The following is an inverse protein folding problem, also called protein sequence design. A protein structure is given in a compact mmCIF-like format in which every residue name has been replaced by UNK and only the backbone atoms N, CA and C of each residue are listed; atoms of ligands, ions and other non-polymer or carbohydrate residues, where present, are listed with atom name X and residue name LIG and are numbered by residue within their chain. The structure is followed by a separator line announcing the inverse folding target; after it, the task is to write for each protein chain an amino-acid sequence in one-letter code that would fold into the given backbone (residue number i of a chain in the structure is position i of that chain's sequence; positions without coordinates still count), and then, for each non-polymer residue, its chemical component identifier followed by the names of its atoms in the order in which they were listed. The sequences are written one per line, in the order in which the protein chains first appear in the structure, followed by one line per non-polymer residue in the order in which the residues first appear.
data_IF_115640967671
#
_entry.id   IF_115640967671
#
_cell.length_a   1.000
_cell.length_b   1.000
_cell.length_c   1.000
_cell.angle_alpha   90.00
_cell.angle_beta   90.00
_cell.angle_gamma   90.00
#
_symmetry.space_group_name_H-M   'P 1'
#
loop_
_entity.id
_entity.type
_entity.pdbx_description
1 polymer ?
#
# COMPACT_ATOMS: atom_id res chain seq x y z
N UNK A 1 0.04 26.98 -15.36
CA UNK A 1 1.14 25.91 -15.11
C UNK A 1 0.87 24.97 -14.64
N UNK A 2 1.05 23.72 -15.52
CA UNK A 2 0.50 22.47 -15.03
C UNK A 2 1.88 21.28 -14.14
N UNK A 3 1.34 20.64 -13.24
CA UNK A 3 2.14 20.18 -12.90
C UNK A 3 2.87 19.29 -13.53
N UNK A 4 2.48 18.40 -14.20
CA UNK A 4 3.35 17.96 -15.55
C UNK A 4 4.44 18.84 -16.23
N UNK A 5 4.39 20.23 -16.33
CA UNK A 5 5.39 21.00 -17.22
C UNK A 5 6.48 21.60 -16.09
N UNK A 6 6.27 21.10 -15.13
CA UNK A 6 7.12 21.90 -13.56
C UNK A 6 8.49 20.46 -13.81
N UNK A 7 7.57 19.53 -13.80
CA UNK A 7 8.50 18.20 -13.56
C UNK A 7 9.41 17.60 -14.34
N UNK A 8 8.88 18.12 -16.41
CA UNK A 8 9.91 18.15 -17.28
C UNK A 8 10.83 19.00 -17.53
N UNK A 9 10.86 19.77 -16.44
CA UNK A 9 11.75 21.15 -16.73
C UNK A 9 12.83 20.69 -16.08
N UNK A 10 12.29 20.49 -14.72
CA UNK A 10 13.61 19.68 -13.56
C UNK A 10 14.00 18.06 -13.67
N UNK A 11 13.42 17.65 -14.88
CA UNK A 11 13.80 16.20 -15.03
C UNK A 11 15.33 16.16 -16.61
N UNK A 12 14.48 17.25 -17.01
CA UNK A 12 15.57 17.74 -18.03
C UNK A 12 17.11 18.65 -17.78
N UNK A 13 16.95 19.11 -16.32
CA UNK A 13 18.22 19.93 -16.78
C UNK A 13 19.14 19.55 -15.94
N UNK A 14 18.84 17.91 -15.38
CA UNK A 14 20.17 17.13 -14.60
C UNK A 14 20.69 15.76 -15.18
N UNK A 15 20.09 15.82 -16.62
CA UNK A 15 20.56 15.14 -18.01
C UNK A 15 21.84 15.37 -18.81
N UNK A 16 22.37 16.67 -18.26
CA UNK A 16 23.10 17.22 -19.60
C UNK A 16 25.11 17.31 -19.51
N UNK A 17 25.36 16.71 -17.90
CA UNK A 17 26.76 16.60 -17.64
C UNK A 17 27.46 16.07 -17.11
N UNK A 18 27.39 14.58 -17.62
CA UNK A 18 28.56 13.66 -17.52
C UNK A 18 27.66 12.13 -18.82
N UNK A 19 28.65 12.64 -19.65
CA UNK A 19 28.98 12.07 -20.87
C UNK A 19 30.05 12.19 -21.85
N UNK A 20 31.87 11.86 -21.24
CA UNK A 20 32.73 11.84 -21.84
C UNK A 20 33.82 11.39 -21.23
N UNK A 21 34.40 10.54 -21.96
CA UNK A 21 36.00 9.69 -21.41
C UNK A 21 35.44 8.60 -20.51
N UNK A 22 35.70 7.27 -20.57
CA UNK A 22 37.14 6.70 -21.99
C UNK A 22 36.59 5.50 -21.78
N UNK A 23 36.66 4.67 -23.54
CA UNK A 23 36.85 3.29 -23.49
C UNK A 23 38.44 3.40 -23.65
N UNK A 24 39.14 2.41 -23.18
CA UNK A 24 39.81 1.31 -23.62
C UNK A 24 40.54 0.03 -22.70
N UNK A 25 40.32 -0.98 -23.04
CA UNK A 25 41.48 -1.96 -22.81
C UNK A 25 41.92 -2.24 -21.64
N UNK A 26 42.09 -3.55 -21.24
CA UNK A 26 42.13 -5.15 -21.75
C UNK A 26 41.84 -6.12 -20.60
N UNK A 27 41.39 -7.31 -21.03
CA UNK A 27 41.48 -8.21 -19.97
C UNK A 27 43.06 -8.60 -19.66
N UNK A 28 42.93 -9.21 -17.99
CA UNK A 28 43.39 -10.22 -17.05
C UNK A 28 43.09 -11.05 -16.37
N UNK A 29 42.80 -12.26 -16.18
CA UNK A 29 42.03 -13.28 -15.28
C UNK A 29 42.58 -12.83 -13.98
N UNK A 30 41.93 -13.52 -13.07
CA UNK A 30 41.73 -14.90 -11.79
C UNK A 30 43.05 -14.04 -10.82
N UNK A 31 43.03 -13.98 -9.76
CA UNK A 31 43.52 -14.83 -8.83
C UNK A 31 43.32 -13.95 -7.62
N UNK A 32 42.51 -14.35 -6.09
CA UNK A 32 42.29 -14.04 -4.69
C UNK A 32 43.76 -15.33 -4.38
N UNK A 33 45.09 -14.39 -3.91
CA UNK A 33 45.65 -14.95 -2.79
C UNK A 33 46.09 -13.47 -2.19
N UNK A 34 45.85 -13.30 -0.75
CA UNK A 34 46.88 -12.86 -0.06
C UNK A 34 48.31 -13.67 0.32
N UNK A 35 48.88 -12.66 0.46
CA UNK A 35 50.09 -13.23 1.86
C UNK A 35 50.75 -11.69 2.36
N UNK A 36 50.61 -11.51 3.82
CA UNK A 36 51.39 -11.26 4.52
C UNK A 36 51.88 -10.13 5.25
N UNK A 37 52.24 -10.34 6.60
CA UNK A 37 53.07 -9.09 7.06
C UNK A 37 54.47 -10.15 7.54
N UNK A 38 55.67 -8.57 7.03
CA UNK A 38 57.00 -9.25 7.78
C UNK A 38 57.69 -7.61 7.43
N UNK A 39 57.68 -7.27 8.61
CA UNK A 39 58.61 -5.98 9.21
C UNK A 39 60.11 -6.06 8.72
N UNK A 40 60.65 -5.32 8.44
CA UNK A 40 62.35 -5.11 7.97
C UNK A 40 62.56 -3.68 8.22
N UNK A 41 63.08 -3.40 9.20
CA UNK A 41 63.70 -2.07 9.62
C UNK A 41 65.41 -1.29 8.44
N UNK A 42 65.46 -0.53 8.32
CA UNK A 42 66.55 -0.18 8.69
C UNK A 42 67.19 1.39 8.21
N UNK A 43 67.55 2.02 8.85
CA UNK A 43 68.20 2.93 9.34
C UNK A 43 69.06 3.96 8.75
N UNK A 44 69.28 5.55 8.96
CA UNK A 44 70.46 6.24 9.25
C UNK A 44 70.37 6.47 7.71
N UNK A 45 70.48 8.04 7.41
CA UNK A 45 71.37 9.30 7.38
C UNK A 45 71.32 10.31 8.03
N UNK A 46 71.47 11.07 8.61
CA UNK A 46 71.58 12.37 9.16
C UNK A 46 72.67 13.04 8.80
N UNK A 47 72.77 14.71 8.54
CA UNK A 47 73.34 15.68 8.84
C UNK A 47 72.51 17.09 8.59
N UNK A 48 71.76 17.15 9.81
CA UNK A 48 72.67 18.72 10.55
C UNK A 48 72.64 19.93 9.42
N UNK A 49 71.82 20.88 9.65
CA UNK A 49 72.64 22.02 10.27
C UNK A 49 71.34 22.82 11.03
N UNK A 50 71.38 23.35 12.61
CA UNK A 50 70.86 24.32 13.17
C UNK A 50 70.95 25.63 12.41
N UNK A 51 70.67 27.01 13.08
CA UNK A 51 69.60 26.87 13.87
C UNK A 51 68.23 27.95 13.97
N UNK A 52 67.29 27.88 14.82
CA UNK A 52 66.30 29.02 15.16
C UNK A 52 65.50 29.78 14.20
N UNK A 53 63.86 29.06 14.29
CA UNK A 53 63.09 30.08 15.14
C UNK A 53 61.61 29.64 15.44
N UNK A 54 61.12 29.48 16.50
CA UNK A 54 60.25 29.76 17.07
C UNK A 54 58.81 28.67 17.06
N UNK A 55 58.58 27.55 17.53
CA UNK A 55 57.06 26.95 18.21
C UNK A 55 55.88 28.06 17.61
N UNK A 56 55.61 27.16 16.45
CA UNK A 56 53.91 27.39 16.41
C UNK A 56 53.20 25.85 16.53
N UNK A 57 52.72 25.54 17.77
CA UNK A 57 52.10 24.39 17.95
C UNK A 57 51.00 24.13 16.59
N UNK A 58 51.69 23.15 15.55
CA UNK A 58 50.76 22.52 14.35
C UNK A 58 49.65 21.84 15.20
N UNK A 59 48.64 22.09 15.13
CA UNK A 59 47.19 21.31 15.68
C UNK A 59 47.13 20.16 14.74
N UNK A 60 46.78 19.20 15.38
CA UNK A 60 46.43 17.90 14.79
C UNK A 60 45.34 18.41 13.51
N UNK A 61 45.75 17.82 12.12
CA UNK A 61 44.74 18.31 11.29
C UNK A 61 43.99 16.77 11.62
N UNK A 62 42.39 17.09 11.52
CA UNK A 62 41.41 15.97 12.17
C UNK A 62 42.04 15.12 10.23
N UNK A 63 42.36 13.81 10.78
CA UNK A 63 42.47 12.98 10.01
C UNK A 63 41.03 12.46 9.44
N UNK A 64 40.40 13.47 8.14
CA UNK A 64 39.57 13.11 7.73
C UNK A 64 39.26 11.31 6.76
N UNK A 65 38.49 10.97 7.03
CA UNK A 65 38.12 9.20 6.81
C UNK A 65 38.52 7.99 8.38
N UNK A 66 37.56 8.60 9.27
CA UNK A 66 36.92 7.76 10.25
C UNK A 66 35.83 8.20 10.59
N UNK A 67 34.91 7.64 9.55
CA UNK A 67 33.49 6.81 9.55
C UNK A 67 33.70 5.85 8.46
N UNK A 68 32.84 4.87 9.44
CA UNK A 68 33.07 3.68 8.87
C UNK A 68 32.01 3.68 8.10
N UNK A 69 32.26 2.91 6.60
CA UNK A 69 31.21 2.91 5.57
C UNK A 69 29.64 2.69 6.42
N UNK A 70 29.93 1.45 7.09
CA UNK A 70 28.86 1.16 8.33
C UNK A 70 28.18 2.08 9.30
N UNK A 71 28.89 2.93 9.72
CA UNK A 71 28.18 3.74 10.57
C UNK A 71 27.78 4.58 9.62
N UNK A 72 28.16 5.04 8.10
CA UNK A 72 26.93 5.93 7.48
C UNK A 72 25.89 5.22 7.35
N UNK A 73 25.58 3.65 7.14
CA UNK A 73 25.00 3.00 7.22
C UNK A 73 24.06 3.05 8.84
N UNK A 74 23.59 4.35 9.20
CA UNK A 74 22.56 4.42 10.12
C UNK A 74 21.29 3.51 9.58
N UNK A 75 21.42 2.48 9.67
CA UNK A 75 19.90 1.59 9.57
C UNK A 75 19.12 2.19 10.08
N UNK A 76 18.16 3.63 10.15
CA UNK A 76 17.47 3.92 10.22
C UNK A 76 16.22 2.83 10.18
N UNK A 77 15.69 2.27 11.42
CA UNK A 77 14.58 1.04 10.98
C UNK A 77 13.54 1.55 9.93
N UNK A 78 13.07 1.53 8.59
CA UNK A 78 13.09 2.22 7.97
C UNK A 78 11.32 1.47 8.11
N UNK A 79 10.45 2.13 8.70
CA UNK A 79 9.52 1.37 9.16
C UNK A 79 8.23 2.04 7.92
N UNK A 80 6.89 1.70 7.86
CA UNK A 80 6.03 2.43 7.33
C UNK A 80 5.96 4.04 7.53
N UNK A 81 5.85 4.01 8.95
CA UNK A 81 5.58 5.44 9.46
C UNK A 81 6.48 6.62 9.10
N UNK A 82 7.77 5.64 9.70
CA UNK A 82 9.10 7.12 9.13
C UNK A 82 9.02 6.76 8.12
N UNK A 83 8.61 6.25 6.93
CA UNK A 83 8.58 6.82 5.60
C UNK A 83 7.72 7.62 5.21
N UNK A 84 6.56 7.62 5.42
CA UNK A 84 5.40 8.30 5.99
C UNK A 84 5.48 9.66 5.91
N UNK A 85 5.90 10.18 7.37
CA UNK A 85 6.20 11.02 8.15
C UNK A 85 7.32 12.21 7.52
N UNK A 86 8.67 11.40 6.69
CA UNK A 86 9.51 11.56 5.69
C UNK A 86 8.84 12.44 4.56
N UNK A 87 7.58 11.80 4.00
CA UNK A 87 6.98 12.86 2.79
C UNK A 87 5.85 13.84 2.76
N UNK A 88 5.71 13.82 4.44
CA UNK A 88 4.55 14.99 4.74
C UNK A 88 5.01 16.16 4.05
N UNK A 89 4.07 16.96 3.41
CA UNK A 89 4.31 18.07 2.62
C UNK A 89 3.14 18.99 3.63
N UNK A 90 2.29 19.47 3.98
CA UNK A 90 1.34 20.02 4.36
C UNK A 90 2.15 20.13 5.98
N UNK A 91 2.53 19.94 6.58
CA UNK A 91 2.79 20.27 8.25
C UNK A 91 3.49 21.73 8.10
N UNK A 92 4.41 22.60 7.47
CA UNK A 92 5.28 23.12 7.83
C UNK A 92 4.59 24.61 7.08
N UNK A 93 3.39 24.27 6.22
CA UNK A 93 2.39 25.50 5.78
C UNK A 93 1.91 26.14 6.78
N UNK A 94 2.33 27.45 7.46
CA UNK A 94 1.35 28.16 8.08
C UNK A 94 0.21 28.45 7.74
N UNK A 95 -0.83 28.09 8.66
CA UNK A 95 -2.16 28.63 8.01
C UNK A 95 -2.64 29.53 8.85
N UNK A 96 -3.88 30.69 8.28
CA UNK A 96 -4.39 31.42 9.26
C UNK A 96 -4.88 31.29 10.45
N UNK A 97 -5.34 31.85 11.36
CA UNK A 97 -5.58 31.43 12.79
C UNK A 97 -7.11 30.69 13.06
N UNK A 98 -8.15 31.39 12.11
CA UNK A 98 -9.09 30.30 11.97
C UNK A 98 -8.83 29.22 11.33
N UNK A 99 -8.24 29.31 10.38
CA UNK A 99 -7.99 27.94 9.95
C UNK A 99 -6.99 26.86 10.56
N UNK A 100 -6.34 27.39 11.61
CA UNK A 100 -5.54 26.68 11.92
C UNK A 100 -6.03 25.85 13.44
N UNK A 101 -7.08 26.98 13.83
CA UNK A 101 -8.86 26.47 14.96
C UNK A 101 -9.55 25.42 14.67
N UNK A 102 -9.33 25.06 13.24
CA UNK A 102 -10.23 23.95 12.94
C UNK A 102 -9.81 22.94 12.65
N UNK A 103 -8.16 22.79 12.41
CA UNK A 103 -7.07 21.98 12.85
C UNK A 103 -7.38 21.26 14.25
N UNK A 104 -6.83 22.18 15.16
CA UNK A 104 -6.69 22.04 16.61
C UNK A 104 -7.79 21.66 17.02
N UNK A 105 -9.23 21.31 16.63
CA UNK A 105 -10.41 21.38 16.98
C UNK A 105 -10.24 19.71 17.02
N UNK A 106 -9.84 19.24 15.92
CA UNK A 106 -10.29 18.04 15.39
C UNK A 106 -8.75 17.22 15.84
N UNK A 107 -7.54 17.79 16.11
CA UNK A 107 -6.24 17.56 16.90
C UNK A 107 -6.82 17.08 18.35
N UNK A 108 -7.87 17.77 19.13
CA UNK A 108 -8.22 17.90 20.39
C UNK A 108 -9.30 16.69 20.21
N UNK A 109 -9.85 16.59 19.50
CA UNK A 109 -11.06 15.38 19.31
C UNK A 109 -10.96 14.14 19.12
N UNK A 110 -9.36 13.66 18.33
CA UNK A 110 -8.56 12.84 18.10
C UNK A 110 -7.40 12.15 19.16
N UNK A 111 -7.08 13.01 20.35
CA UNK A 111 -6.65 13.29 21.39
C UNK A 111 -7.51 12.70 22.36
N UNK A 112 -8.61 12.86 22.48
CA UNK A 112 -9.88 12.67 23.40
C UNK A 112 -10.04 10.99 23.59
N UNK A 113 -9.35 10.17 22.19
CA UNK A 113 -9.75 8.65 22.23
C UNK A 113 -8.47 8.00 21.28
N UNK A 114 -7.00 7.98 22.16
CA UNK A 114 -6.57 7.68 21.82
C UNK A 114 -5.91 5.87 21.05
N UNK A 115 -6.75 5.45 21.69
CA UNK A 115 -7.07 3.91 21.56
C UNK A 115 -8.21 3.79 20.36
N UNK A 116 -8.65 4.91 19.72
CA UNK A 116 -9.69 4.92 18.51
C UNK A 116 -8.52 4.62 17.41
N UNK A 117 -7.67 6.02 17.32
CA UNK A 117 -6.26 5.96 16.99
C UNK A 117 -6.42 4.87 16.42
N UNK A 118 -5.27 4.20 17.44
CA UNK A 118 -4.11 2.95 17.65
C UNK A 118 -5.08 1.91 16.74
N UNK A 119 -6.69 1.69 17.21
CA UNK A 119 -7.33 0.02 16.51
C UNK A 119 -7.99 0.58 14.93
N UNK A 120 -7.36 1.68 14.69
CA UNK A 120 -7.36 2.31 13.06
C UNK A 120 -6.34 1.60 12.46
N UNK A 121 -5.49 2.23 13.31
CA UNK A 121 -3.84 1.97 12.38
C UNK A 121 -3.33 0.59 12.71
N UNK A 122 -3.83 0.07 13.42
CA UNK A 122 -3.75 -1.58 13.31
C UNK A 122 -4.04 -2.03 12.43
N UNK A 123 -5.64 -1.82 11.95
CA UNK A 123 -6.89 -2.11 10.80
C UNK A 123 -5.56 -1.49 9.64
N UNK A 124 -4.75 -0.98 9.40
CA UNK A 124 -4.05 -0.36 8.85
C UNK A 124 -3.04 -1.33 8.28
N UNK A 125 -2.48 -2.14 8.98
CA UNK A 125 -1.24 -2.59 8.80
C UNK A 125 -0.91 -3.59 7.82
N UNK A 126 -1.63 -4.04 7.25
CA UNK A 126 -1.42 -5.14 5.85
C UNK A 126 -1.69 -3.74 4.75
N UNK A 127 -2.43 -2.75 4.94
CA UNK A 127 -2.43 -1.60 3.97
C UNK A 127 -1.51 -0.82 3.34
N UNK A 128 -1.42 -0.13 4.58
CA UNK A 128 -0.72 1.30 4.48
C UNK A 128 0.86 1.35 3.77
N UNK A 129 1.89 0.23 4.01
CA UNK A 129 2.89 0.13 3.38
C UNK A 129 2.79 0.10 1.92
N UNK A 130 1.67 -0.60 1.08
CA UNK A 130 1.27 0.00 -0.18
C UNK A 130 0.87 1.32 -0.38
N UNK A 131 0.16 1.43 0.13
CA UNK A 131 -0.63 2.98 0.01
C UNK A 131 0.24 3.86 0.20
N UNK A 132 1.49 4.28 0.92
CA UNK A 132 2.54 5.20 1.22
C UNK A 132 3.23 4.62 -0.16
N UNK A 133 3.43 3.47 -0.72
CA UNK A 133 4.73 3.23 -1.57
C UNK A 133 3.71 3.84 -3.14
N UNK A 134 2.41 3.41 -3.09
CA UNK A 134 1.59 4.23 -4.44
C UNK A 134 1.81 6.29 -4.17
N UNK A 135 1.60 6.53 -3.35
CA UNK A 135 1.69 8.29 -2.58
C UNK A 135 3.12 8.74 -3.28
N UNK A 136 3.99 7.91 -2.55
CA UNK A 136 5.66 8.18 -2.79
C UNK A 136 6.01 8.07 -4.30
N UNK A 137 5.47 7.25 -4.43
CA UNK A 137 5.94 7.22 -6.33
C UNK A 137 5.21 7.75 -7.35
N UNK A 138 3.94 8.51 -6.68
CA UNK A 138 3.42 9.53 -7.53
C UNK A 138 4.05 10.88 -7.16
N UNK A 139 4.90 11.00 -6.38
CA UNK A 139 5.07 12.48 -5.38
C UNK A 139 4.45 13.26 -5.03
N UNK A 140 3.20 12.49 -4.49
CA UNK A 140 2.20 12.98 -3.54
C UNK A 140 3.04 13.34 -2.17
N UNK A 141 1.46 14.38 -1.79
CA UNK A 141 1.30 14.66 -0.35
C UNK A 141 1.61 13.36 0.41
N UNK A 142 2.22 13.03 1.74
CA UNK A 142 2.02 11.93 2.53
C UNK A 142 0.92 11.83 3.17
N UNK A 143 0.27 13.04 3.50
CA UNK A 143 -0.90 13.12 4.08
C UNK A 143 -2.25 12.42 3.39
N UNK A 144 -2.02 11.67 2.00
CA UNK A 144 -2.70 11.29 1.56
C UNK A 144 -3.04 10.02 1.41
N UNK A 145 -2.18 9.18 2.23
CA UNK A 145 -2.07 8.09 2.31
C UNK A 145 -2.88 7.80 3.63
N UNK A 146 -3.19 8.67 4.72
CA UNK A 146 -4.25 8.74 5.35
C UNK A 146 -5.79 9.17 5.29
N UNK A 147 -6.03 9.22 4.09
CA UNK A 147 -7.46 9.41 3.26
C UNK A 147 -8.01 8.43 4.05
N UNK A 148 -8.11 7.11 4.08
CA UNK A 148 -8.54 5.79 4.41
C UNK A 148 -8.86 5.89 5.97
N UNK A 149 -7.87 6.85 6.39
CA UNK A 149 -8.29 6.81 7.94
C UNK A 149 -9.65 7.70 8.46
N UNK A 150 -9.87 8.26 7.67
CA UNK A 150 -11.06 9.82 7.61
C UNK A 150 -12.17 9.02 6.75
N UNK A 151 -12.25 8.50 5.47
CA UNK A 151 -12.97 7.70 4.71
C UNK A 151 -13.79 6.34 5.37
N UNK A 152 -13.20 5.33 5.75
CA UNK A 152 -13.42 4.03 6.46
C UNK A 152 -12.92 3.64 7.16
N UNK A 153 -12.16 4.27 8.15
CA UNK A 153 -11.29 4.00 9.49
C UNK A 153 -10.27 2.74 8.99
N UNK A 154 -9.58 2.78 7.99
CA UNK A 154 -8.97 1.52 7.12
C UNK A 154 -9.29 0.46 6.94
N UNK A 155 -11.04 0.17 7.13
CA UNK A 155 -11.89 -0.84 6.70
C UNK A 155 -12.20 -1.14 4.96
N UNK A 156 -11.29 -2.32 4.65
CA UNK A 156 -11.66 -2.19 2.98
C UNK A 156 -13.50 -2.83 2.67
N UNK A 157 -13.75 -3.66 3.66
CA UNK A 157 -15.33 -3.91 3.50
C UNK A 157 -16.14 -2.81 3.86
N UNK A 158 -15.79 -1.62 4.04
CA UNK A 158 -16.44 -0.67 4.83
C UNK A 158 -17.89 -0.11 3.42
N UNK A 159 -18.75 -0.38 3.83
CA UNK A 159 -20.14 0.45 3.31
C UNK A 159 -20.95 1.86 4.01
N UNK A 160 -20.69 2.75 3.25
CA UNK A 160 -21.80 3.86 4.20
C UNK A 160 -23.49 3.63 3.41
N UNK A 161 -23.91 4.55 4.25
CA UNK A 161 -24.97 4.44 4.25
C UNK A 161 -26.08 4.90 3.07
N UNK A 162 -25.13 5.87 2.22
CA UNK A 162 -25.28 6.45 0.79
C UNK A 162 -25.06 5.47 -0.38
N UNK A 163 -24.09 4.20 -0.06
CA UNK A 163 -23.68 3.25 -1.10
C UNK A 163 -21.68 3.55 -1.54
N UNK A 164 -21.60 4.67 -0.72
CA UNK A 164 -19.90 4.41 -0.84
C UNK A 164 -19.12 3.35 -0.78
N UNK A 165 -18.14 2.88 -0.66
CA UNK A 165 -17.53 1.48 -0.33
C UNK A 165 -15.67 1.17 -0.43
N UNK A 166 -15.56 0.24 -0.06
CA UNK A 166 -14.08 0.22 0.54
C UNK A 166 -13.21 1.56 1.07
N UNK A 167 -11.89 0.98 0.88
CA UNK A 167 -11.34 2.10 1.97
C UNK A 167 -11.11 3.88 1.60
N UNK A 168 -11.31 3.60 0.20
CA UNK A 168 -11.52 4.89 -0.63
C UNK A 168 -13.30 5.61 -0.50
N UNK A 169 -14.07 4.72 -0.09
CA UNK A 169 -15.02 5.36 0.05
C UNK A 169 -15.80 5.25 -1.19
N UNK A 170 -15.77 4.88 -2.28
CA UNK A 170 -16.09 5.08 -4.07
C UNK A 170 -17.70 5.17 -4.31
N UNK A 171 -17.90 6.05 -4.57
CA UNK A 171 -19.38 6.17 -4.83
C UNK A 171 -20.21 5.69 -6.19
N UNK A 172 -21.20 4.73 -6.12
CA UNK A 172 -21.48 3.82 -7.46
C UNK A 172 -20.91 4.43 -8.86
N UNK A 173 -21.15 5.69 -9.05
CA UNK A 173 -20.95 6.69 -10.23
C UNK A 173 -19.67 6.96 -10.47
N UNK A 174 -18.79 7.46 -9.64
CA UNK A 174 -17.46 7.52 -9.25
C UNK A 174 -16.63 6.62 -9.44
N UNK A 175 -16.83 5.38 -8.82
CA UNK A 175 -16.27 4.54 -9.01
C UNK A 175 -16.54 3.45 -10.96
N UNK A 176 -17.62 3.65 -11.18
CA UNK A 176 -17.90 3.39 -12.71
C UNK A 176 -16.88 3.84 -13.73
N UNK A 177 -16.77 5.46 -13.36
CA UNK A 177 -16.29 6.74 -14.19
C UNK A 177 -14.61 6.60 -14.36
N UNK A 178 -14.38 5.67 -12.64
CA UNK A 178 -12.85 5.94 -12.57
C UNK A 178 -12.08 4.32 -13.16
N UNK A 179 -13.67 3.16 -13.62
CA UNK A 179 -12.73 2.35 -13.92
C UNK A 179 -13.20 1.35 -13.00
N UNK A 180 -13.66 1.41 -12.05
CA UNK A 180 -14.10 0.05 -10.91
C UNK A 180 -14.88 -0.83 -10.88
N UNK A 181 -14.72 -1.78 -11.49
CA UNK A 181 -15.73 -2.74 -12.48
C UNK A 181 -16.34 -3.24 -11.55
N UNK A 182 -17.60 -3.33 -11.29
CA UNK A 182 -18.50 -4.27 -10.57
C UNK A 182 -19.50 -4.52 -11.12
N UNK A 183 -20.32 -5.75 -10.96
CA UNK A 183 -21.00 -6.79 -10.84
C UNK A 183 -21.36 -8.15 -9.95
N UNK A 184 -21.94 -8.81 -10.03
CA UNK A 184 -22.69 -9.52 -9.17
C UNK A 184 -21.45 -10.69 -8.01
N UNK A 185 -20.26 -10.79 -8.96
CA UNK A 185 -18.84 -11.40 -8.10
C UNK A 185 -17.99 -10.68 -7.76
N UNK A 186 -17.91 -9.27 -8.47
CA UNK A 186 -17.01 -8.41 -8.14
C UNK A 186 -17.17 -7.09 -7.46
N UNK A 187 -17.10 -5.93 -6.38
CA UNK A 187 -17.06 -4.99 -6.27
C UNK A 187 -15.38 -4.41 -6.29
N UNK A 188 -15.22 -3.53 -7.29
CA UNK A 188 -13.79 -3.03 -7.51
C UNK A 188 -13.30 -1.98 -6.57
N UNK A 189 -14.71 -1.10 -5.80
CA UNK A 189 -14.23 -0.59 -4.96
C UNK A 189 -13.75 -0.95 -4.04
N UNK A 190 -13.86 -2.18 -3.78
CA UNK A 190 -13.20 -3.15 -2.45
C UNK A 190 -12.14 -3.34 -2.51
N UNK A 191 -11.48 -3.57 -3.71
CA UNK A 191 -9.99 -3.89 -4.06
C UNK A 191 -9.02 -2.82 -3.89
N UNK A 192 -8.18 -3.03 -2.86
CA UNK A 192 -7.22 -1.93 -1.95
C UNK A 192 -6.18 -2.09 -3.33
N UNK A 193 -5.92 -2.60 -4.11
CA UNK A 193 -4.71 -2.19 -4.89
C UNK A 193 -5.13 -1.17 -5.91
N UNK A 194 -6.59 -1.39 -6.77
CA UNK A 194 -7.53 -1.01 -7.89
C UNK A 194 -7.76 0.14 -7.78
N UNK A 195 -9.03 0.25 -6.67
CA UNK A 195 -9.14 1.65 -5.63
C UNK A 195 -8.22 2.68 -5.21
N UNK A 196 -7.11 1.81 -4.84
CA UNK A 196 -5.85 3.20 -4.46
C UNK A 196 -5.51 3.68 -5.84
N UNK A 197 -5.19 3.20 -7.00
CA UNK A 197 -4.74 3.45 -8.00
C UNK A 197 -6.07 4.35 -8.35
N UNK A 198 -7.03 3.81 -8.72
CA UNK A 198 -8.44 4.98 -9.08
C UNK A 198 -8.40 6.24 -7.83
N UNK A 199 -8.06 6.35 -6.70
CA UNK A 199 -8.14 7.46 -5.90
C UNK A 199 -7.69 8.30 -6.23
N UNK A 200 -5.73 7.83 -5.81
CA UNK A 200 -5.02 8.58 -6.34
C UNK A 200 -5.56 9.07 -7.69
N UNK A 201 -5.43 8.58 -8.77
CA UNK A 201 -6.13 8.88 -10.04
C UNK A 201 -6.85 9.89 -10.30
N UNK A 202 -7.87 10.08 -9.54
CA UNK A 202 -8.83 10.62 -9.66
C UNK A 202 -8.58 12.06 -8.47
N UNK A 203 -8.03 12.23 -7.85
CA UNK A 203 -7.64 13.40 -6.93
C UNK A 203 -6.70 13.81 -7.93
N UNK A 204 -5.49 13.67 -8.59
CA UNK A 204 -4.64 14.13 -9.51
C UNK A 204 -4.95 14.81 -10.17
N UNK A 205 -5.91 14.06 -11.00
CA UNK A 205 -7.02 14.54 -12.41
C UNK A 205 -7.91 15.90 -12.26
N UNK A 206 -8.50 15.39 -10.72
CA UNK A 206 -9.37 16.67 -10.72
C UNK A 206 -7.77 18.09 -10.05
N UNK A 207 -7.30 17.80 -9.44
CA UNK A 207 -6.29 19.15 -8.94
C UNK A 207 -5.97 19.35 -10.77
N UNK A 208 -5.52 18.73 -11.02
CA UNK A 208 -4.63 19.10 -12.95
C UNK A 208 -5.79 19.81 -13.47
N UNK A 209 -6.93 19.48 -13.87
CA UNK A 209 -8.13 20.08 -14.53
C UNK A 209 -8.68 21.09 -14.00
N UNK A 210 -8.98 21.05 -12.79
CA UNK A 210 -9.78 22.14 -11.92
C UNK A 210 -9.02 23.19 -10.80
N UNK A 211 -8.03 22.73 -10.71
CA UNK A 211 -7.49 23.72 -9.29
C UNK A 211 -6.10 24.01 -9.46
N UNK A 212 -5.51 24.32 -10.71
CA UNK A 212 -4.16 24.17 -11.23
C UNK A 212 -2.93 24.04 -10.17
N UNK A 213 -3.62 22.05 -10.19
CA UNK A 213 -2.92 21.36 -8.94
C UNK A 213 -2.84 21.37 -7.96
N UNK A 214 -3.67 22.38 -7.24
CA UNK A 214 -4.18 22.29 -5.60
C UNK A 214 -4.84 21.02 -5.34
N UNK A 215 -4.20 20.03 -4.81
CA UNK A 215 -4.52 19.00 -3.57
C UNK A 215 -5.70 19.56 -2.87
N UNK A 216 -5.47 20.35 -2.05
CA UNK A 216 -6.18 20.61 -1.09
C UNK A 216 -8.51 20.97 -1.70
N UNK A 217 -8.06 21.63 -2.81
CA UNK A 217 -9.25 21.73 -3.39
C UNK A 217 -9.84 20.56 -4.34
N UNK A 218 -8.92 19.91 -4.80
CA UNK A 218 -9.23 18.32 -5.29
C UNK A 218 -9.72 17.48 -4.27
N UNK A 219 -9.81 17.63 -2.70
CA UNK A 219 -9.89 16.80 -1.57
C UNK A 219 -11.11 17.15 -1.06
N UNK A 220 -11.46 18.64 -1.28
CA UNK A 220 -12.81 19.14 -1.32
C UNK A 220 -13.74 18.55 -2.14
N UNK A 221 -13.14 18.63 -3.39
CA UNK A 221 -13.80 18.37 -4.47
C UNK A 221 -14.46 16.57 -4.57
N UNK A 222 -13.71 15.96 -4.15
CA UNK A 222 -13.37 14.08 -3.90
C UNK A 222 -14.93 14.23 -2.49
N UNK A 223 -15.09 15.00 -1.89
CA UNK A 223 -16.07 14.77 -0.65
C UNK A 223 -17.67 15.37 -1.24
N UNK A 224 -16.90 16.81 -1.85
CA UNK A 224 -18.72 17.73 -1.85
C UNK A 224 -18.75 17.42 -3.77
N UNK A 225 -18.09 17.02 -4.49
CA UNK A 225 -18.33 17.46 -5.81
C UNK A 225 -17.47 18.59 -6.45
N UNK A 226 -16.94 18.55 -7.31
CA UNK A 226 -15.59 19.90 -8.25
C UNK A 226 -17.10 20.88 -8.75
N UNK A 227 -18.98 20.39 -9.02
CA UNK A 227 -19.28 21.75 -8.63
C UNK A 227 -19.93 22.50 -7.53
N UNK A 228 -19.73 21.53 -6.68
CA UNK A 228 -20.04 22.33 -5.49
C UNK A 228 -18.43 23.18 -4.95
N UNK A 229 -17.73 22.74 -5.49
CA UNK A 229 -15.86 23.51 -4.88
C UNK A 229 -15.95 24.94 -5.77
N UNK A 230 -16.21 24.38 -7.24
CA UNK A 230 -16.26 25.36 -7.80
C UNK A 230 -17.43 26.54 -7.75
N UNK A 231 -18.62 26.33 -7.70
CA UNK A 231 -19.52 27.39 -6.91
C UNK A 231 -18.93 28.43 -5.60
N UNK A 232 -18.12 27.46 -4.81
CA UNK A 232 -17.95 28.53 -3.55
C UNK A 232 -16.70 29.18 -3.97
N UNK A 233 -15.78 28.39 -5.05
CA UNK A 233 -14.58 29.35 -4.96
C UNK A 233 -15.06 30.67 -6.09
N UNK A 234 -16.15 30.76 -6.87
CA UNK A 234 -17.11 31.88 -7.53
C UNK A 234 -17.25 32.78 -6.85
N UNK A 235 -17.76 32.30 -5.70
CA UNK A 235 -18.07 32.92 -4.55
C UNK A 235 -17.11 34.10 -4.01
N UNK A 236 -15.84 32.97 -3.39
CA UNK A 236 -15.40 33.54 -2.42
C UNK A 236 -14.25 34.66 -3.43
N UNK A 237 -14.03 34.62 -4.76
CA UNK A 237 -13.21 35.31 -6.14
C UNK A 237 -14.20 36.52 -5.96
N UNK A 238 -15.48 36.49 -5.77
CA UNK A 238 -16.51 37.87 -6.11
C UNK A 238 -16.17 38.45 -4.80
N UNK A 239 -16.06 37.96 -3.58
CA UNK A 239 -15.67 38.63 -2.37
C UNK A 239 -14.07 39.19 -1.68
N UNK A 240 -13.38 38.99 -3.12
CA UNK A 240 -12.09 39.42 -3.35
C UNK A 240 -11.03 38.52 -2.66
N UNK A 241 -11.76 37.12 -2.16
CA UNK A 241 -10.64 36.30 -1.52
C UNK A 241 -9.92 35.10 -2.09
N UNK A 242 -8.74 34.80 -2.34
CA UNK A 242 -8.01 33.99 -3.17
C UNK A 242 -8.66 32.68 -4.05
N UNK A 243 -9.68 32.38 -2.68
CA UNK A 243 -10.39 31.06 -3.34
C UNK A 243 -9.51 29.98 -2.78
N UNK A 244 -8.77 29.62 -2.16
CA UNK A 244 -8.31 28.66 -1.21
C UNK A 244 -9.11 27.70 -0.51
N UNK A 245 -9.19 26.53 -0.35
CA UNK A 245 -9.68 25.39 0.39
C UNK A 245 -10.68 26.22 1.83
N UNK A 246 -9.44 27.54 2.46
CA UNK A 246 -9.77 27.84 3.98
C UNK A 246 -10.53 29.11 4.03
N UNK A 247 -10.60 29.45 2.63
CA UNK A 247 -11.43 30.61 1.79
C UNK A 247 -12.87 30.51 1.91
N UNK A 248 -13.57 28.86 1.72
CA UNK A 248 -14.26 28.52 1.50
C UNK A 248 -15.61 28.54 2.01
N UNK A 249 -16.71 28.83 1.83
CA UNK A 249 -17.84 28.35 2.32
C UNK A 249 -18.55 27.07 1.59
N UNK A 250 -18.34 25.62 2.16
CA UNK A 250 -18.87 24.77 1.20
C UNK A 250 -19.29 24.20 2.82
N UNK A 251 -20.27 22.47 2.50
CA UNK A 251 -20.85 22.00 3.28
C UNK A 251 -20.27 21.61 4.49
N UNK A 252 -20.44 21.64 5.72
CA UNK A 252 -19.75 21.25 6.92
C UNK A 252 -18.63 20.34 7.22
N UNK A 253 -19.38 19.17 6.74
CA UNK A 253 -18.20 17.79 6.12
C UNK A 253 -17.12 18.17 5.59
N UNK A 254 -17.66 19.07 4.59
CA UNK A 254 -16.36 19.24 3.61
C UNK A 254 -15.21 20.01 4.15
N UNK A 255 -15.84 21.28 4.93
CA UNK A 255 -14.98 22.12 5.68
C UNK A 255 -13.90 21.56 6.80
N UNK A 256 -14.41 20.40 6.95
CA UNK A 256 -14.05 19.82 8.10
C UNK A 256 -12.95 18.62 7.36
N UNK A 257 -12.84 18.03 6.01
CA UNK A 257 -12.34 17.60 5.52
C UNK A 257 -10.54 17.18 5.58
N UNK A 258 -9.88 18.15 5.34
CA UNK A 258 -9.06 18.40 5.31
C UNK A 258 -8.75 18.95 6.50
N UNK A 259 -8.89 19.58 7.64
CA UNK A 259 -8.89 19.67 9.27
C UNK A 259 -8.54 18.30 9.49
N UNK A 260 -9.52 17.18 9.70
CA UNK A 260 -9.65 16.33 10.18
C UNK A 260 -8.17 15.09 9.72
N UNK A 261 -7.62 15.47 8.34
CA UNK A 261 -6.56 15.12 7.37
C UNK A 261 -5.47 15.59 7.94
N UNK A 262 -5.47 16.96 8.17
CA UNK A 262 -3.98 17.54 8.56
C UNK A 262 -3.96 17.13 10.37
N UNK A 263 -4.98 16.96 10.79
CA UNK A 263 -4.76 17.01 12.54
C UNK A 263 -4.26 15.06 12.57
N UNK A 264 -5.22 14.21 11.89
CA UNK A 264 -4.50 13.16 12.11
C UNK A 264 -3.16 12.75 11.44
N UNK A 265 -2.64 13.36 10.93
CA UNK A 265 -1.15 13.56 9.78
C UNK A 265 -0.03 14.18 11.42
N UNK A 266 -0.76 15.58 11.98
CA UNK A 266 0.48 16.14 12.66
C UNK A 266 0.20 14.90 13.79
N UNK A 267 -0.76 14.03 14.05
CA UNK A 267 -0.60 12.94 15.44
C UNK A 267 0.06 11.80 15.16
N UNK A 268 0.44 11.51 13.87
CA UNK A 268 1.11 10.54 13.40
C UNK A 268 1.99 11.01 12.93
N UNK A 269 2.73 12.68 12.96
CA UNK A 269 4.11 13.10 12.82
C UNK A 269 4.69 13.04 14.13
N UNK A 270 4.01 12.99 15.60
CA UNK A 270 4.41 12.96 17.10
C UNK A 270 3.56 12.18 17.70
N UNK A 271 3.37 10.87 17.62
CA UNK A 271 2.16 10.31 18.06
C UNK A 271 2.69 10.27 19.91
N UNK A 272 3.83 9.75 20.35
CA UNK A 272 4.17 9.90 21.30
C UNK A 272 3.69 11.44 22.22
N UNK A 273 3.79 12.77 21.70
CA UNK A 273 3.89 13.88 22.29
C UNK A 273 1.78 13.69 22.45
N UNK A 274 0.92 12.47 21.93
CA UNK A 274 -0.67 12.68 21.39
C UNK A 274 -0.74 11.78 22.40
N UNK A 275 0.18 10.69 23.09
CA UNK A 275 -0.27 9.68 23.96
C UNK A 275 -0.71 8.32 22.68
N UNK A 276 -0.15 8.38 21.54
CA UNK A 276 -1.05 7.69 20.60
C UNK A 276 0.27 6.39 20.56
N UNK A 277 -0.11 5.29 20.43
CA UNK A 277 0.86 4.12 20.43
C UNK A 277 0.61 3.70 18.67
N UNK A 278 1.29 3.51 17.73
CA UNK A 278 1.44 3.03 16.35
C UNK A 278 1.71 1.73 16.51
N UNK A 279 0.90 1.03 15.56
CA UNK A 279 1.58 -0.45 15.26
C UNK A 279 3.12 -0.55 14.62
N UNK A 280 3.36 -1.68 14.70
CA UNK A 280 4.78 -1.66 13.88
C UNK A 280 4.15 -2.29 12.53
N UNK A 281 4.61 -1.34 11.00
CA UNK A 281 4.51 -2.00 10.27
C UNK A 281 5.80 -1.70 9.55
N UNK A 282 5.76 -2.77 9.00
CA UNK A 282 7.15 -3.29 7.90
C UNK A 282 7.26 -2.18 6.93
N UNK A 283 7.56 -1.90 5.94
CA UNK A 283 8.03 -0.76 4.90
C UNK A 283 7.40 -1.37 3.64
N UNK A 284 7.50 -2.93 3.54
CA UNK A 284 7.16 -3.68 2.39
C UNK A 284 5.72 -3.75 2.69
N UNK A 285 4.94 -3.97 1.61
CA UNK A 285 3.03 -4.50 2.04
C UNK A 285 3.57 -6.16 2.39
N UNK A 286 2.19 -5.91 3.31
CA UNK A 286 2.47 -7.67 4.25
C UNK A 286 1.18 -8.23 2.82
N UNK A 287 1.67 -8.13 1.79
CA UNK A 287 0.40 -8.86 0.65
C UNK A 287 1.49 -9.03 -0.94
N UNK A 288 1.54 -10.00 -1.10
CA UNK A 288 1.43 -10.23 -2.46
C UNK A 288 0.68 -9.65 -3.64
N UNK A 289 1.02 -9.63 -4.91
CA UNK A 289 0.00 -9.62 -5.58
C UNK A 289 0.42 -11.11 -7.03
N UNK A 290 -0.83 -11.47 -7.03
CA UNK A 290 -0.57 -12.48 -8.01
C UNK A 290 -1.85 -12.23 -9.53
N UNK A 291 -0.95 -12.59 -10.25
CA UNK A 291 -1.64 -12.46 -11.47
C UNK A 291 -1.99 -13.66 -11.90
N UNK A 292 -3.71 -13.67 -12.36
CA UNK A 292 -4.31 -15.03 -12.64
C UNK A 292 -4.88 -14.96 -14.31
N UNK A 293 -4.15 -16.11 -14.58
CA UNK A 293 -4.18 -16.53 -16.03
C UNK A 293 -5.70 -16.90 -16.13
N UNK A 294 -5.95 -17.89 -15.23
CA UNK A 294 -8.07 -18.54 -15.61
C UNK A 294 -8.14 -18.36 -14.30
N UNK A 295 -9.68 -18.16 -13.91
CA UNK A 295 -10.12 -18.25 -13.53
C UNK A 295 -10.32 -18.94 -12.14
N UNK A 296 -9.98 -19.02 -10.93
CA UNK A 296 -9.79 -19.38 -9.85
C UNK A 296 -10.73 -19.40 -9.09
N UNK A 297 -10.91 -20.15 -8.16
CA UNK A 297 -12.08 -19.76 -6.94
C UNK A 297 -10.84 -19.90 -5.58
N UNK A 298 -11.25 -19.33 -4.24
CA UNK A 298 -10.37 -19.08 -3.20
C UNK A 298 -10.03 -20.18 -2.55
N UNK A 299 -10.97 -21.19 -2.47
CA UNK A 299 -10.76 -23.03 -2.08
C UNK A 299 -9.45 -23.39 -2.92
N UNK A 300 -9.46 -23.17 -4.36
CA UNK A 300 -8.30 -23.99 -4.81
C UNK A 300 -7.13 -22.88 -4.75
N UNK A 301 -7.28 -21.60 -4.96
CA UNK A 301 -6.26 -20.76 -4.44
C UNK A 301 -5.75 -21.10 -3.32
N UNK A 302 -6.27 -21.27 -1.99
CA UNK A 302 -6.02 -22.09 -0.87
C UNK A 302 -5.01 -23.04 -0.58
N UNK A 303 -5.67 -23.83 -1.31
CA UNK A 303 -5.00 -25.49 -1.28
C UNK A 303 -4.09 -24.97 -2.29
N UNK A 304 -3.18 -24.47 -3.18
CA UNK A 304 -2.33 -24.26 -4.01
C UNK A 304 -1.19 -23.63 -3.05
N UNK A 305 -1.65 -22.59 -2.53
CA UNK A 305 -0.86 -21.64 -1.80
C UNK A 305 -0.39 -22.05 -0.15
N UNK A 306 -1.28 -23.24 0.05
CA UNK A 306 -1.25 -23.17 1.55
C UNK A 306 -1.60 -22.27 2.89
N UNK A 307 -2.59 -21.32 2.02
CA UNK A 307 -2.97 -20.37 2.93
C UNK A 307 -4.43 -20.40 3.17
N UNK A 308 -4.66 -20.29 4.36
CA UNK A 308 -6.04 -20.15 4.51
C UNK A 308 -7.26 -19.29 3.88
N UNK A 309 -8.25 -20.04 3.25
CA UNK A 309 -9.38 -18.99 2.67
C UNK A 309 -9.42 -17.89 3.61
N UNK A 310 -9.82 -17.79 5.01
CA UNK A 310 -9.93 -16.63 5.54
C UNK A 310 -8.96 -15.52 5.45
N UNK A 311 -7.72 -15.80 5.29
CA UNK A 311 -6.69 -14.87 4.91
C UNK A 311 -6.87 -14.16 3.25
N UNK A 312 -7.00 -14.84 1.98
CA UNK A 312 -7.58 -14.50 1.32
C UNK A 312 -8.98 -13.60 1.04
N UNK A 313 -9.92 -14.23 1.85
CA UNK A 313 -11.03 -13.46 1.68
C UNK A 313 -10.82 -11.93 2.72
N UNK A 314 -10.08 -12.03 3.50
CA UNK A 314 -9.60 -10.26 4.02
C UNK A 314 -8.76 -9.75 3.01
N UNK A 315 -7.68 -10.43 2.79
CA UNK A 315 -6.68 -9.52 1.91
C UNK A 315 -7.59 -9.36 0.52
N UNK A 316 -8.96 -9.67 -0.16
CA UNK A 316 -9.50 -9.35 -1.37
C UNK A 316 -11.04 -9.22 -1.39
N UNK A 317 -11.27 -8.23 -0.30
CA UNK A 317 -12.41 -7.74 -0.20
C UNK A 317 -13.69 -7.60 -1.10
N UNK A 318 -12.95 -7.31 -2.51
CA UNK A 318 -13.64 -7.26 -3.61
C UNK A 318 -14.16 -8.40 -3.84
N UNK A 319 -14.13 -9.53 -3.93
CA UNK A 319 -14.35 -11.26 -4.39
C UNK A 319 -16.10 -11.58 -3.41
N UNK A 320 -16.90 -10.79 -4.15
CA UNK A 320 -17.82 -10.91 -3.30
C UNK A 320 -18.85 -12.46 -3.12
N UNK A 321 -18.11 -13.38 -4.25
CA UNK A 321 -18.84 -14.58 -3.67
C UNK A 321 -17.41 -16.11 -3.35
N UNK A 322 -16.40 -15.28 -3.06
CA UNK A 322 -15.15 -15.95 -3.28
C UNK A 322 -14.01 -17.11 -4.41
N UNK A 323 -14.80 -16.16 -5.27
CA UNK A 323 -14.29 -16.74 -7.20
C UNK A 323 -13.52 -15.70 -7.48
N UNK A 324 -12.45 -15.81 -8.21
CA UNK A 324 -11.91 -14.76 -8.95
C UNK A 324 -12.10 -14.96 -10.26
N UNK A 325 -12.37 -14.46 -11.34
CA UNK A 325 -13.40 -14.05 -12.86
C UNK A 325 -11.86 -13.24 -13.15
N UNK A 326 -11.23 -13.36 -13.97
CA UNK A 326 -10.04 -12.83 -14.99
C UNK A 326 -10.61 -11.74 -15.68
N UNK A 327 -12.19 -11.65 -16.37
CA UNK A 327 -12.60 -10.54 -17.04
C UNK A 327 -13.22 -9.47 -15.72
N UNK A 328 -13.33 -9.96 -14.94
CA UNK A 328 -13.84 -8.65 -14.09
C UNK A 328 -12.00 -8.42 -13.00
N UNK A 329 -11.42 -9.52 -12.59
CA UNK A 329 -10.17 -8.84 -11.58
C UNK A 329 -9.35 -9.81 -12.13
N UNK A 330 -8.35 -9.63 -12.26
CA UNK A 330 -7.18 -10.71 -12.68
C UNK A 330 -5.64 -10.39 -11.23
N UNK A 331 -6.09 -9.93 -10.60
CA UNK A 331 -4.87 -10.15 -9.24
C UNK A 331 -5.54 -10.93 -8.16
N UNK A 332 -5.18 -11.67 -7.73
CA UNK A 332 -5.25 -11.98 -6.05
C UNK A 332 -4.14 -11.84 -5.36
N UNK A 333 -5.04 -10.68 -4.07
CA UNK A 333 -3.64 -10.34 -3.16
C UNK A 333 -3.81 -11.86 -2.46
N UNK A 334 -2.52 -12.18 -2.27
CA UNK A 334 -2.12 -13.27 -1.10
C UNK A 334 -1.08 -12.83 -0.23
N UNK A 335 -0.95 -13.30 1.13
CA UNK A 335 0.15 -12.95 2.24
C UNK A 335 1.41 -13.09 1.62
N UNK A 336 2.24 -11.91 2.27
CA UNK A 336 4.00 -11.58 1.34
C UNK A 336 4.38 -13.26 1.64
N UNK A 337 4.43 -13.83 2.62
CA UNK A 337 5.17 -15.32 2.95
C UNK A 337 5.50 -16.17 2.30
N UNK A 338 4.00 -16.32 1.01
CA UNK A 338 3.91 -17.61 0.05
C UNK A 338 4.99 -17.77 -0.60
N UNK A 339 5.50 -18.51 -1.28
CA UNK A 339 6.67 -19.25 -1.56
C UNK A 339 6.74 -18.34 -2.99
N UNK A 340 7.60 -18.10 -3.51
CA UNK A 340 7.61 -17.17 -5.13
C UNK A 340 7.12 -18.50 -6.39
N UNK A 341 7.74 -20.21 -5.74
CA UNK A 341 7.80 -21.05 -6.52
C UNK A 341 5.82 -21.34 -6.98
N UNK A 342 5.21 -21.16 -5.98
CA UNK A 342 3.86 -21.48 -5.86
C UNK A 342 2.98 -20.55 -7.01
N UNK A 343 3.54 -19.20 -6.12
CA UNK A 343 3.01 -17.87 -6.53
C UNK A 343 2.92 -17.99 -8.74
N UNK A 344 4.47 -18.79 -9.06
CA UNK A 344 4.86 -18.92 -10.35
C UNK A 344 4.12 -19.53 -11.13
N UNK A 345 3.21 -21.02 -10.26
CA UNK A 345 2.57 -22.21 -10.40
C UNK A 345 1.52 -21.33 -10.94
N UNK A 346 0.44 -21.08 -10.40
CA UNK A 346 -0.81 -20.13 -10.08
C UNK A 346 -0.57 -18.97 -11.09
N UNK A 347 0.40 -18.20 -11.63
CA UNK A 347 0.19 -17.29 -12.26
C UNK A 347 0.11 -17.84 -14.15
N UNK A 348 1.09 -18.66 -14.15
CA UNK A 348 1.16 -19.39 -15.09
C UNK A 348 -0.05 -20.68 -15.44
N UNK A 349 -0.92 -20.24 -14.90
CA UNK A 349 -2.46 -21.34 -15.36
C UNK A 349 -1.88 -22.84 -15.55
N UNK A 350 -0.73 -23.46 -15.06
CA UNK A 350 -0.27 -24.91 -15.01
C UNK A 350 -1.22 -25.84 -14.02
N UNK A 351 -2.30 -25.67 -14.44
CA UNK A 351 -3.70 -26.44 -14.14
C UNK A 351 -3.60 -27.79 -14.34
N UNK A 352 -2.64 -27.94 -15.56
CA UNK A 352 -2.57 -29.49 -16.11
C UNK A 352 -1.10 -30.50 -14.93
N UNK A 353 -0.69 -29.50 -13.87
CA UNK A 353 0.07 -30.38 -13.09
C UNK A 353 -1.02 -30.58 -11.98
N UNK A 354 -2.16 -29.91 -12.20
CA UNK A 354 -3.31 -30.22 -10.62
C UNK A 354 -3.93 -31.25 -11.07
N UNK A 355 -3.97 -31.99 -11.90
CA UNK A 355 -4.80 -33.10 -12.57
C UNK A 355 -3.94 -34.64 -12.50
N UNK A 356 -3.17 -34.12 -11.56
CA UNK A 356 -2.24 -35.48 -10.94
C UNK A 356 -1.85 -36.01 -9.45
N UNK A 357 -2.01 -34.57 -8.95
CA UNK A 357 -2.44 -34.65 -7.46
C UNK A 357 -3.77 -33.97 -7.19
N UNK A 358 -5.04 -34.49 -8.26
CA UNK A 358 -6.04 -34.49 -7.48
C UNK A 358 -6.44 -35.71 -6.59
N UNK A 359 -6.09 -35.81 -5.50
CA UNK A 359 -6.62 -36.13 -4.46
C UNK A 359 -8.08 -35.48 -4.63
N UNK A 360 -9.22 -35.86 -5.00
CA UNK A 360 -10.96 -35.09 -5.00
C UNK A 360 -11.52 -35.27 -3.43
N UNK A 361 -11.23 -34.18 -3.10
CA UNK A 361 -11.97 -33.73 -1.48
C UNK A 361 -12.63 -35.41 -1.15
N UNK A 362 -12.56 -36.38 -0.99
CA UNK A 362 -13.27 -37.41 -0.72
C UNK A 362 -13.64 -37.13 0.94
N UNK A 363 -14.80 -37.50 1.27
CA UNK A 363 -15.25 -36.91 1.83
C UNK A 363 -16.25 -38.86 2.92
N UNK A 364 -15.36 -39.43 4.48
CA UNK A 364 -15.67 -40.54 4.56
C UNK A 364 -17.09 -40.45 5.82
N UNK A 365 -18.21 -41.25 4.41
CA UNK A 365 -19.84 -41.26 5.33
C UNK A 365 -19.38 -41.59 6.81
N UNK A 366 -20.03 -41.10 7.78
CA UNK A 366 -20.32 -41.36 9.37
C UNK A 366 -21.36 -41.85 9.60
N UNK A 367 -21.51 -42.70 10.76
CA UNK A 367 -22.82 -42.81 11.45
C UNK A 367 -23.85 -42.32 12.03
N UNK A 368 -25.02 -41.97 10.94
CA UNK A 368 -25.61 -40.81 11.05
C UNK A 368 -25.57 -40.15 9.63
N UNK A 369 -25.02 -40.33 8.69
CA UNK A 369 -25.19 -38.84 7.67
C UNK A 369 -26.15 -39.33 6.14
N UNK A 370 -26.66 -38.07 5.26
CA UNK A 370 -27.28 -38.50 4.87
C UNK A 370 -26.75 -37.73 3.50
N UNK A 371 -26.85 -38.22 2.31
CA UNK A 371 -26.52 -37.12 1.64
C UNK A 371 -26.98 -35.34 0.78
N UNK A 372 -27.93 -35.36 1.71
CA UNK A 372 -28.38 -33.55 1.99
C UNK A 372 -27.58 -32.86 2.93
N UNK A 373 -27.19 -33.75 3.91
CA UNK A 373 -26.91 -33.50 5.35
C UNK A 373 -25.64 -32.72 4.72
N UNK A 374 -24.86 -33.81 3.75
CA UNK A 374 -23.12 -33.53 3.52
C UNK A 374 -23.35 -32.67 2.52
N UNK A 375 -24.16 -32.47 1.51
CA UNK A 375 -24.28 -31.37 0.36
C UNK A 375 -24.34 -29.92 0.55
N UNK A 376 -25.19 -29.95 1.95
CA UNK A 376 -25.60 -28.51 2.60
C UNK A 376 -24.18 -28.08 3.49
N UNK A 377 -23.66 -29.09 4.05
CA UNK A 377 -22.43 -28.76 4.94
C UNK A 377 -21.20 -28.21 4.01
N UNK A 378 -21.23 -28.66 2.82
CA UNK A 378 -20.44 -28.80 1.88
C UNK A 378 -20.51 -27.65 1.00
N UNK A 379 -21.90 -27.17 1.04
CA UNK A 379 -22.31 -26.02 0.22
C UNK A 379 -22.08 -26.72 -1.36
N UNK A 380 -22.55 -27.84 -1.51
CA UNK A 380 -22.81 -28.61 -3.02
C UNK A 380 -23.91 -29.07 -3.09
N UNK A 381 -24.40 -28.85 -4.12
CA UNK A 381 -25.81 -29.65 -4.70
C UNK A 381 -26.00 -30.99 -4.30
N UNK A 382 -27.03 -31.42 -3.69
CA UNK A 382 -27.39 -32.78 -3.84
C UNK A 382 -27.25 -33.70 -5.00
N UNK A 383 -27.43 -33.51 -6.18
CA UNK A 383 -27.68 -33.66 -7.17
C UNK A 383 -26.34 -33.84 -8.35
N UNK A 384 -25.40 -33.39 -7.78
CA UNK A 384 -24.06 -32.74 -8.37
C UNK A 384 -23.25 -34.35 -7.79
N UNK A 385 -23.41 -34.49 -6.34
CA UNK A 385 -22.69 -35.67 -5.63
C UNK A 385 -23.02 -36.75 -5.64
N UNK A 386 -24.38 -36.59 -6.37
CA UNK A 386 -24.68 -38.17 -6.94
C UNK A 386 -24.18 -38.49 -7.88
N UNK A 387 -24.31 -37.50 -8.72
CA UNK A 387 -23.72 -37.27 -10.29
C UNK A 387 -22.38 -38.16 -10.18
N UNK A 388 -21.08 -37.73 -9.14
CA UNK A 388 -19.97 -37.35 -9.09
C UNK A 388 -19.80 -38.98 -8.52
N UNK A 389 -20.25 -39.31 -7.67
CA UNK A 389 -19.80 -40.88 -7.12
C UNK A 389 -20.97 -41.89 -7.51
N UNK A 390 -21.69 -41.72 -8.61
CA UNK A 390 -22.66 -42.63 -9.56
C UNK A 390 -23.84 -43.48 -8.27
N UNK A 391 -24.14 -42.47 -7.36
CA UNK A 391 -25.03 -43.41 -6.56
C UNK A 391 -26.35 -43.67 -6.29
N UNK A 392 -26.48 -44.64 -7.25
CA UNK A 392 -27.88 -45.21 -7.38
C UNK A 392 -29.08 -45.20 -6.35
N UNK A 393 -28.61 -45.66 -5.04
CA UNK A 393 -29.69 -45.01 -3.83
C UNK A 393 -29.25 -43.99 -2.83
N UNK A 394 -29.56 -42.95 -3.34
CA UNK A 394 -29.26 -41.94 -2.49
C UNK A 394 -29.69 -42.38 -0.98
N UNK A 395 -30.86 -42.83 -0.41
CA UNK A 395 -30.77 -43.27 1.04
C UNK A 395 -29.93 -43.92 1.43
N UNK A 396 -29.02 -44.65 0.83
CA UNK A 396 -28.68 -45.90 1.76
C UNK A 396 -26.71 -45.95 1.66
N UNK A 397 -26.39 -44.55 2.16
CA UNK A 397 -24.76 -44.25 2.23
C UNK A 397 -24.61 -45.34 3.26
N UNK A 398 -23.48 -46.14 3.16
CA UNK A 398 -22.22 -46.76 4.58
C UNK A 398 -21.89 -46.04 5.40
N UNK A 399 -21.61 -46.17 6.52
CA UNK A 399 -20.63 -46.10 6.66
C UNK A 399 -18.97 -45.96 6.21
N UNK A 400 -17.90 -45.43 6.36
CA UNK A 400 -17.16 -45.58 5.29
C UNK A 400 -16.82 -45.21 4.18
N UNK A 401 -18.06 -45.33 3.75
CA UNK A 401 -18.30 -45.22 2.54
C UNK A 401 -17.22 -43.41 1.85
N UNK A 402 -16.27 -43.60 0.69
CA UNK A 402 -15.65 -42.21 0.25
C UNK A 402 -16.80 -41.57 -0.74
N UNK A 403 -16.76 -40.37 -0.49
CA UNK A 403 -17.70 -39.37 -1.52
C UNK A 403 -16.92 -38.34 -1.90
N UNK A 404 -16.50 -38.14 -3.30
CA UNK A 404 -15.85 -37.03 -4.01
C UNK A 404 -17.05 -35.80 -4.15
N UNK A 405 -16.57 -34.84 -3.33
CA UNK A 405 -17.11 -33.56 -3.15
C UNK A 405 -17.13 -32.70 -4.09
N UNK A 406 -16.16 -33.04 -5.10
CA UNK A 406 -16.12 -31.70 -6.77
C UNK A 406 -16.14 -33.25 -7.85
N UNK A 407 -16.67 -31.73 -8.80
CA UNK A 407 -16.50 -32.82 -10.47
C UNK A 407 -15.30 -32.72 -10.76
N UNK A 408 -14.80 -33.97 -11.48
CA UNK A 408 -13.80 -34.05 -12.18
C UNK A 408 -13.58 -32.95 -13.87
#
# INVERSE_FOLDING_TARGET
MTYRTIRQRLMLSAGSTVIMGLMLAAAASSQASAPAYEASTSAANASSNAANNRAAAAQPRPTAFQTHFWEALELEPQDAWTTLRKNFQWQDTLLPADAQARVDTWIEHYQSSPENIAAITERATPWLAWIIQQVSERGLPGELALIPFVESSFDPGARSHRGAAGLWQFMPGTGDAMGLVRNGHYDGRLDVVTSTDAALNYLEMQADQWYEGDLTLSLAAYNAGAGTVNRAQRQAHSQGLNGEYWDLSLPHETMQYVPKLKAIATIINNPEQYGVRLPDIHIDPAFAKVQLAEAVSLSQASQLLGVSQTALVELNPGLLNGSIDPRSTQTLLVPEEVDTHVLAQLAQGDSQTVAQSSGGDTYRVESGDSLSAIAARYNVDQQDLIRWNAIDRPSALQPGQLLTLSGR
#
